data_IF_206779283910
#
_entry.id   IF_206779283910
#
_cell.length_a   1.000
_cell.length_b   1.000
_cell.length_c   1.000
_cell.angle_alpha   90.00
_cell.angle_beta   90.00
_cell.angle_gamma   90.00
#
_symmetry.space_group_name_H-M   'P 1'
#
loop_
_entity.id
_entity.type
_entity.pdbx_description
1 polymer ?
#
# COMPACT_ATOMS: atom_id res chain seq x y z
N UNK A 1 18.50 -19.27 64.48
CA UNK A 1 18.13 -18.02 64.69
C UNK A 1 18.92 -16.82 63.67
N UNK A 2 18.33 -16.27 63.04
CA UNK A 2 18.63 -14.77 61.86
C UNK A 2 19.75 -15.09 61.06
N UNK A 3 19.50 -14.69 59.69
CA UNK A 3 18.52 -13.51 59.58
C UNK A 3 18.65 -14.50 57.36
N UNK A 4 17.48 -14.09 56.73
CA UNK A 4 17.27 -13.54 55.53
C UNK A 4 18.24 -12.70 55.74
N UNK A 5 18.72 -12.45 53.65
CA UNK A 5 19.65 -11.01 53.51
C UNK A 5 19.17 -11.57 51.62
N UNK A 6 18.42 -10.59 51.30
CA UNK A 6 17.66 -10.47 50.13
C UNK A 6 18.47 -11.04 48.53
N UNK A 7 18.10 -12.04 48.23
CA UNK A 7 17.89 -12.29 46.89
C UNK A 7 17.57 -11.17 45.85
N UNK A 8 18.57 -9.97 46.01
CA UNK A 8 18.56 -9.11 44.76
C UNK A 8 18.32 -9.49 43.54
N UNK A 9 17.03 -10.46 42.87
CA UNK A 9 17.40 -10.77 41.26
C UNK A 9 17.70 -9.04 40.99
N UNK A 10 18.85 -9.41 40.09
CA UNK A 10 18.92 -8.09 38.97
C UNK A 10 18.31 -8.05 37.86
N UNK A 11 17.09 -7.41 38.53
CA UNK A 11 15.93 -7.32 37.28
C UNK A 11 16.61 -6.52 36.22
N UNK A 12 17.64 -7.05 35.73
CA UNK A 12 17.62 -6.19 33.98
C UNK A 12 16.26 -7.04 33.20
N UNK A 13 15.67 -6.65 33.52
CA UNK A 13 14.19 -6.26 32.63
C UNK A 13 15.06 -5.54 31.22
N UNK A 14 15.25 -5.92 30.49
CA UNK A 14 15.75 -5.44 29.36
C UNK A 14 14.32 -5.10 28.71
N UNK A 15 13.58 -4.15 29.19
CA UNK A 15 12.55 -3.50 28.62
C UNK A 15 13.23 -3.09 27.22
N UNK A 16 12.75 -4.11 26.13
CA UNK A 16 12.94 -3.51 24.67
C UNK A 16 11.85 -2.71 24.44
N UNK A 17 12.04 -1.55 24.97
CA UNK A 17 11.57 -0.29 24.49
C UNK A 17 11.62 -0.66 23.20
N UNK A 18 10.81 -1.10 22.85
CA UNK A 18 10.36 -1.38 21.42
C UNK A 18 10.37 0.01 20.66
N UNK A 19 11.27 0.39 20.60
CA UNK A 19 11.52 2.04 19.47
C UNK A 19 9.93 2.08 18.73
N UNK A 20 8.90 2.33 19.07
CA UNK A 20 7.22 2.39 18.41
C UNK A 20 8.01 3.02 17.19
N UNK A 21 8.90 2.98 16.45
CA UNK A 21 8.87 3.54 14.57
C UNK A 21 8.10 4.81 14.61
N UNK A 22 8.16 5.91 15.02
CA UNK A 22 6.78 7.02 15.09
C UNK A 22 6.77 7.32 13.41
N UNK A 23 6.17 6.52 12.37
CA UNK A 23 6.28 7.03 11.16
C UNK A 23 6.49 8.61 10.96
N UNK A 24 7.08 9.17 10.34
CA UNK A 24 7.75 10.58 10.02
C UNK A 24 6.24 11.38 9.46
N UNK A 25 5.79 12.04 10.04
CA UNK A 25 4.53 13.18 9.75
C UNK A 25 5.16 13.54 8.35
N UNK A 26 4.12 13.62 7.34
CA UNK A 26 4.02 14.69 5.94
C UNK A 26 3.09 15.33 5.90
N UNK A 27 2.83 16.65 5.27
CA UNK A 27 1.79 16.96 4.30
C UNK A 27 1.87 16.90 3.29
N UNK A 28 2.92 16.75 2.39
CA UNK A 28 3.97 17.32 0.70
C UNK A 28 4.85 15.46 0.26
N UNK A 29 5.03 15.13 -0.25
CA UNK A 29 5.85 14.44 -0.60
C UNK A 29 7.39 14.34 -0.60
N UNK A 30 7.52 16.13 -0.40
CA UNK A 30 9.07 16.78 -0.14
C UNK A 30 9.75 16.55 1.28
N UNK A 31 8.31 15.90 1.95
CA UNK A 31 8.48 16.18 3.66
C UNK A 31 9.29 14.03 3.59
N UNK A 32 9.10 13.50 2.78
CA UNK A 32 9.95 12.01 2.55
C UNK A 32 10.87 11.76 1.91
N UNK A 33 11.43 12.66 1.01
CA UNK A 33 12.77 12.42 0.11
C UNK A 33 13.58 12.54 0.62
N UNK A 34 13.55 12.36 2.28
CA UNK A 34 14.98 11.63 3.05
C UNK A 34 15.23 10.44 2.83
N UNK A 35 13.93 10.04 2.95
CA UNK A 35 13.40 8.59 3.09
C UNK A 35 13.42 8.05 1.67
N UNK A 36 14.41 7.20 0.53
CA UNK A 36 14.18 6.52 -0.37
C UNK A 36 13.03 5.43 0.00
N UNK A 37 12.37 5.26 -1.82
CA UNK A 37 11.24 4.33 -1.71
C UNK A 37 9.93 4.69 -0.22
N UNK A 38 9.78 5.94 -0.06
CA UNK A 38 8.76 6.52 0.50
C UNK A 38 7.95 6.81 -0.02
N UNK A 39 6.96 7.51 0.30
CA UNK A 39 5.60 8.10 0.30
C UNK A 39 4.47 8.76 0.94
N UNK A 40 4.45 9.65 0.58
CA UNK A 40 3.29 10.43 1.99
C UNK A 40 2.32 10.24 1.58
N UNK A 41 1.58 9.45 2.60
CA UNK A 41 0.46 8.99 2.59
C UNK A 41 -0.31 8.46 4.27
N UNK A 42 -1.42 9.03 3.88
CA UNK A 42 -2.52 9.51 5.22
C UNK A 42 -2.11 9.94 6.35
N UNK A 43 -0.74 11.21 6.01
CA UNK A 43 -0.09 12.19 6.08
C UNK A 43 1.04 11.96 7.45
N UNK A 44 1.29 10.45 7.14
CA UNK A 44 2.63 9.61 7.20
C UNK A 44 3.31 9.08 6.39
N UNK A 45 4.59 9.47 6.42
CA UNK A 45 5.85 8.43 5.18
C UNK A 45 5.57 6.85 4.94
N UNK A 46 5.10 6.21 4.15
CA UNK A 46 5.24 5.01 4.83
C UNK A 46 5.81 4.24 3.31
N UNK A 47 6.60 3.30 3.52
CA UNK A 47 7.42 2.22 2.25
C UNK A 47 6.23 1.39 1.77
N UNK A 48 6.77 1.24 0.23
CA UNK A 48 6.08 0.39 -0.46
C UNK A 48 5.01 -0.88 0.18
N UNK A 49 4.81 -1.47 1.24
CA UNK A 49 4.50 -2.56 1.67
C UNK A 49 3.33 -1.36 3.06
N UNK A 50 3.07 -0.20 2.65
CA UNK A 50 2.41 0.47 3.56
C UNK A 50 3.08 0.47 5.20
N UNK A 51 4.17 -0.08 5.43
CA UNK A 51 5.13 0.04 6.82
C UNK A 51 5.44 1.06 7.00
N UNK A 52 5.88 1.77 7.96
CA UNK A 52 6.80 2.71 8.43
C UNK A 52 8.31 2.60 8.02
N UNK A 53 9.19 3.00 7.45
CA UNK A 53 10.18 3.22 7.75
C UNK A 53 11.35 2.65 9.04
N UNK A 54 11.93 1.54 8.55
CA UNK A 54 12.49 0.81 9.78
C UNK A 54 14.26 1.54 9.98
N UNK A 55 14.39 2.05 11.04
CA UNK A 55 15.63 3.41 10.87
C UNK A 55 16.07 4.24 9.98
N UNK A 56 14.93 4.63 9.16
CA UNK A 56 15.09 5.20 8.02
C UNK A 56 15.52 4.62 6.91
N UNK A 57 14.75 3.57 7.03
CA UNK A 57 15.27 2.44 5.65
C UNK A 57 13.50 1.60 5.43
N UNK A 58 13.65 1.49 4.33
CA UNK A 58 12.38 0.64 3.59
C UNK A 58 13.17 -0.68 3.17
N UNK A 59 12.15 -1.79 3.89
CA UNK A 59 12.34 -3.48 3.38
C UNK A 59 11.86 -3.30 2.41
N UNK A 60 10.78 -2.76 1.74
CA UNK A 60 9.74 -3.47 0.90
C UNK A 60 10.94 -2.93 -0.56
N UNK A 61 11.17 -4.33 -1.89
CA UNK A 61 11.80 -3.36 -2.63
C UNK A 61 10.77 -2.81 -4.09
N UNK A 62 9.33 -3.71 -4.10
CA UNK A 62 7.91 -3.11 -4.59
C UNK A 62 7.17 -2.25 -4.12
N UNK A 63 6.76 -1.38 -4.62
CA UNK A 63 5.39 -0.15 -4.66
C UNK A 63 4.62 -0.69 -4.72
N UNK A 64 3.38 -0.97 -3.77
CA UNK A 64 2.15 -0.96 -3.34
C UNK A 64 1.43 0.34 -4.01
N UNK A 65 -0.19 -0.39 -4.10
CA UNK A 65 -1.00 0.33 -4.77
C UNK A 65 -0.81 1.64 -4.42
N UNK A 66 -0.87 2.96 -4.58
CA UNK A 66 -0.86 4.50 -4.22
C UNK A 66 0.47 5.06 -4.04
N UNK A 67 1.46 4.14 -3.71
CA UNK A 67 2.84 4.48 -3.65
C UNK A 67 3.50 5.25 -5.14
N UNK A 68 4.43 5.98 -5.31
CA UNK A 68 5.03 6.77 -6.12
C UNK A 68 6.05 5.78 -7.05
N UNK A 69 6.05 5.65 -8.41
CA UNK A 69 6.92 4.63 -8.90
C UNK A 69 7.68 5.50 -10.10
N UNK A 70 8.53 5.26 -10.60
CA UNK A 70 9.53 5.31 -12.16
C UNK A 70 8.72 5.05 -13.03
N UNK A 71 8.93 3.68 -12.81
CA UNK A 71 8.73 1.98 -13.98
C UNK A 71 7.82 1.34 -13.22
N UNK A 72 6.78 0.70 -14.11
CA UNK A 72 5.86 -0.75 -14.25
C UNK A 72 7.02 -1.53 -13.23
N UNK A 73 8.27 -1.73 -13.13
CA UNK A 73 8.73 -2.80 -12.41
C UNK A 73 9.36 -2.83 -11.03
N UNK A 74 8.61 -1.19 -10.72
CA UNK A 74 8.87 -0.54 -9.42
C UNK A 74 7.36 -1.46 -8.39
N UNK A 75 6.60 -1.32 -9.16
CA UNK A 75 5.17 -1.60 -8.54
C UNK A 75 5.26 -3.25 -8.19
N UNK A 76 4.24 -3.87 -7.29
CA UNK A 76 3.47 -4.74 -7.14
C UNK A 76 2.82 -5.43 -8.17
N UNK A 77 3.00 -6.69 -8.07
CA UNK A 77 2.49 -7.75 -8.99
C UNK A 77 0.88 -7.40 -9.33
N UNK A 78 0.11 -7.23 -10.34
CA UNK A 78 -1.17 -6.79 -11.05
C UNK A 78 -1.18 -5.71 -10.74
N UNK A 79 0.28 -4.59 -10.77
CA UNK A 79 0.01 -2.82 -10.60
C UNK A 79 0.84 -2.59 -11.86
N UNK A 80 0.39 -1.44 -12.43
CA UNK A 80 0.82 -0.35 -13.46
C UNK A 80 1.11 0.80 -12.94
N UNK A 81 2.40 1.16 -13.22
CA UNK A 81 3.06 2.72 -12.95
C UNK A 81 1.91 3.80 -13.54
N UNK A 82 1.23 4.28 -13.62
CA UNK A 82 0.40 5.21 -14.35
C UNK A 82 0.81 6.73 -13.90
N UNK A 83 0.74 7.72 -14.88
CA UNK A 83 0.99 9.30 -14.46
C UNK A 83 -0.22 9.82 -13.46
N UNK A 84 0.59 10.53 -12.69
CA UNK A 84 -1.31 10.89 -11.79
C UNK A 84 -1.61 11.76 -12.65
N UNK A 85 -1.59 12.39 -13.84
CA UNK A 85 -2.53 13.21 -14.44
C UNK A 85 -3.79 12.28 -15.25
N UNK A 86 -3.39 11.32 -15.45
CA UNK A 86 -3.94 10.12 -15.91
C UNK A 86 -5.30 9.12 -15.32
N UNK A 87 -5.19 9.40 -13.58
CA UNK A 87 -5.86 9.24 -12.36
C UNK A 87 -6.70 9.66 -12.39
N UNK A 88 -8.16 8.73 -12.90
CA UNK A 88 -9.49 9.45 -12.93
C UNK A 88 -10.20 9.61 -11.65
N UNK A 89 -9.60 8.83 -10.67
CA UNK A 89 -10.24 9.13 -9.41
C UNK A 89 -9.09 9.10 -8.11
N UNK A 90 -8.36 9.92 -7.91
CA UNK A 90 -7.43 10.00 -6.82
C UNK A 90 -8.24 9.79 -5.44
N UNK A 91 -7.94 8.95 -4.34
CA UNK A 91 -7.99 8.67 -3.02
C UNK A 91 -7.33 10.00 -2.45
N UNK A 92 -8.25 10.55 -1.62
CA UNK A 92 -8.43 11.55 -0.54
C UNK A 92 -6.79 11.56 -0.25
N UNK A 93 -6.32 10.33 0.58
CA UNK A 93 -5.10 10.26 0.84
C UNK A 93 -3.86 10.78 -0.16
N UNK A 94 -3.95 10.50 -1.60
CA UNK A 94 -2.86 11.52 -2.19
C UNK A 94 -3.50 12.40 -3.05
N UNK A 95 -4.74 13.28 -3.11
CA UNK A 95 -4.49 14.41 -3.63
C UNK A 95 -3.34 15.60 -3.38
N UNK A 96 -2.56 15.42 -2.35
CA UNK A 96 -1.94 16.11 -2.44
C UNK A 96 -0.66 16.01 -3.36
N UNK A 97 -0.31 14.35 -3.89
CA UNK A 97 0.44 14.29 -5.00
C UNK A 97 0.12 14.28 -6.52
N UNK A 98 -1.31 14.98 -6.49
CA UNK A 98 -1.99 15.95 -7.59
C UNK A 98 -1.23 17.03 -7.90
N UNK A 99 -0.91 17.31 -6.80
CA UNK A 99 -0.22 19.12 -7.14
C UNK A 99 0.76 18.68 -8.09
N UNK A 100 1.54 17.68 -8.23
CA UNK A 100 2.52 17.33 -8.55
C UNK A 100 2.62 16.60 -10.03
N UNK A 101 2.47 17.39 -11.28
CA UNK A 101 2.17 16.81 -12.62
C UNK A 101 3.01 15.73 -12.98
N UNK A 102 4.49 16.19 -12.76
CA UNK A 102 5.62 14.75 -13.14
C UNK A 102 5.44 12.86 -12.02
N UNK A 103 4.42 13.03 -11.72
CA UNK A 103 4.61 11.74 -10.62
C UNK A 103 3.74 10.96 -11.00
N UNK A 104 4.50 9.71 -11.25
CA UNK A 104 3.52 8.69 -11.34
C UNK A 104 3.23 7.82 -10.55
N UNK A 105 2.18 7.15 -10.18
CA UNK A 105 1.80 6.24 -9.02
C UNK A 105 1.61 5.03 -9.48
N UNK A 106 1.64 3.76 -8.31
CA UNK A 106 0.91 2.46 -8.36
C UNK A 106 -0.70 2.16 -8.56
N UNK A 107 -1.09 1.72 -9.42
CA UNK A 107 -2.09 1.59 -9.50
C UNK A 107 -2.94 -0.01 -10.36
N UNK A 108 -3.54 -0.62 -9.29
CA UNK A 108 -3.60 -2.02 -9.76
C UNK A 108 -4.20 -2.14 -10.84
N UNK A 109 -4.14 -3.30 -11.84
CA UNK A 109 -4.73 -3.39 -13.01
C UNK A 109 -6.41 -3.77 -13.23
N UNK A 110 -7.21 -2.95 -14.42
CA UNK A 110 -8.11 -3.59 -14.39
C UNK A 110 -8.40 -5.17 -13.79
N UNK A 111 -9.87 -5.17 -13.44
CA UNK A 111 -10.38 -6.72 -12.53
C UNK A 111 -9.13 -6.59 -11.05
N UNK A 112 -8.13 -5.94 -11.11
CA UNK A 112 -7.83 -6.26 -9.69
C UNK A 112 -8.40 -5.09 -8.58
N UNK A 113 -8.20 -5.54 -7.13
CA UNK A 113 -8.15 -4.28 -6.41
C UNK A 113 -7.46 -4.61 -5.59
N UNK A 114 -7.49 -3.62 -4.22
CA UNK A 114 -6.76 -3.34 -3.61
C UNK A 114 -6.60 -3.52 -2.57
N UNK A 115 -5.43 -4.50 -1.79
CA UNK A 115 -5.87 -5.83 -0.76
C UNK A 115 -4.75 -4.87 0.30
N UNK A 116 -4.49 -3.66 0.91
CA UNK A 116 -3.56 -3.40 1.42
C UNK A 116 -2.59 -2.82 0.55
N UNK A 117 -1.46 -3.39 0.92
CA UNK A 117 -0.03 -3.28 0.07
C UNK A 117 0.17 -4.15 -1.38
N UNK A 118 -0.98 -4.77 -1.54
CA UNK A 118 -0.44 -5.52 -2.88
C UNK A 118 -1.93 -5.19 -3.94
N UNK A 119 -2.25 -5.98 -4.88
CA UNK A 119 -3.01 -5.66 -6.02
C UNK A 119 -3.94 -7.12 -5.74
N UNK A 120 -5.49 -8.02 -5.57
CA UNK A 120 -5.93 -8.74 -5.36
C UNK A 120 -7.42 -8.90 -5.86
N UNK A 121 -7.22 -10.25 -6.33
CA UNK A 121 -8.64 -10.66 -6.56
C UNK A 121 -8.86 -10.78 -8.92
N UNK A 122 -9.10 -11.78 -8.75
CA UNK A 122 -9.42 -11.73 -10.53
C UNK A 122 -10.67 -11.31 -10.47
N UNK A 123 -11.41 -9.95 -11.32
CA UNK A 123 -12.67 -10.17 -11.19
C UNK A 123 -13.20 -10.99 -12.42
N UNK A 124 -13.60 -12.11 -12.16
CA UNK A 124 -14.27 -12.95 -13.14
C UNK A 124 -15.37 -11.96 -13.86
N UNK A 125 -14.97 -11.29 -14.83
CA UNK A 125 -15.97 -10.57 -15.95
C UNK A 125 -16.60 -11.71 -16.33
N UNK A 126 -17.91 -12.06 -16.03
CA UNK A 126 -18.88 -12.62 -15.71
C UNK A 126 -19.25 -12.30 -17.26
N UNK A 127 -18.46 -12.31 -18.56
CA UNK A 127 -19.05 -12.59 -19.74
C UNK A 127 -19.65 -13.80 -19.79
N UNK A 128 -20.92 -13.51 -20.76
CA UNK A 128 -21.80 -15.00 -20.74
C UNK A 128 -22.87 -15.14 -19.60
N UNK A 129 -24.18 -15.26 -19.57
CA UNK A 129 -25.06 -15.75 -20.76
C UNK A 129 -25.94 -15.15 -21.53
N UNK A 130 -25.53 -13.87 -22.29
CA UNK A 130 -26.15 -13.73 -24.26
C UNK A 130 -26.45 -15.24 -24.68
N UNK A 131 -26.05 -15.99 -24.28
CA UNK A 131 -26.49 -17.30 -25.00
C UNK A 131 -27.49 -17.69 -24.12
N UNK A 132 -27.91 -17.39 -23.23
CA UNK A 132 -29.39 -17.86 -22.55
C UNK A 132 -30.61 -17.14 -23.35
N UNK A 133 -30.58 -16.07 -23.74
CA UNK A 133 -31.73 -15.18 -24.37
C UNK A 133 -32.02 -15.77 -25.70
N UNK A 134 -31.29 -16.47 -26.75
CA UNK A 134 -31.26 -17.30 -27.88
C UNK A 134 -32.07 -18.28 -27.98
N UNK A 135 -31.86 -19.36 -26.51
CA UNK A 135 -32.83 -20.33 -26.67
C UNK A 135 -34.04 -20.10 -25.89
N UNK A 136 -34.65 -18.86 -25.05
CA UNK A 136 -35.71 -18.88 -24.69
C UNK A 136 -36.51 -17.57 -25.90
N UNK A 137 -35.60 -17.43 -26.79
CA UNK A 137 -36.45 -16.82 -27.95
C UNK A 137 -36.80 -17.96 -28.94
N UNK A 138 -36.18 -19.08 -29.13
CA UNK A 138 -36.32 -19.72 -30.49
C UNK A 138 -37.52 -20.76 -29.94
N UNK A 139 -37.82 -21.05 -28.58
CA UNK A 139 -38.50 -21.50 -27.81
C UNK A 139 -40.11 -20.80 -27.96
N UNK A 140 -40.07 -19.47 -27.63
CA UNK A 140 -41.34 -18.47 -27.91
C UNK A 140 -41.73 -18.63 -28.93
N UNK A 141 -40.91 -18.90 -30.39
CA UNK A 141 -41.39 -18.14 -31.75
C UNK A 141 -41.43 -19.81 -32.40
N UNK A 142 -41.54 -21.15 -31.62
CA UNK A 142 -41.87 -22.46 -32.45
C UNK A 142 -42.85 -23.28 -31.07
#
# INVERSE_FOLDING_TARGET
MKAFLSLVVFSSVITFSCCVVKAKQCTLQTNCSLIKNTTCLRGVCLCGDNHPPNNGECSAQLQGPNHICSKNEDCVDNADCIPMKEVNKVPKEISHLSLTPDLSICRCQEGYTEIGATCGGEKLLSTVPVMLIAVVIFKIFN
#
